data_IF_412741122019
#
_entry.id   IF_412741122019
#
_cell.length_a   1.000
_cell.length_b   1.000
_cell.length_c   1.000
_cell.angle_alpha   90.00
_cell.angle_beta   90.00
_cell.angle_gamma   90.00
#
_symmetry.space_group_name_H-M   'P 1'
#
loop_
_entity.id
_entity.type
_entity.pdbx_description
1 polymer ?
#
# COMPACT_ATOMS: atom_id res chain seq x y z
N UNK A 1 4.76 9.98 0.59
CA UNK A 1 3.94 11.12 0.54
C UNK A 1 3.64 10.63 -0.96
N UNK A 2 2.32 10.65 -1.33
CA UNK A 2 1.34 10.27 -2.36
C UNK A 2 0.85 11.31 -3.51
N UNK A 3 1.59 12.17 -4.15
CA UNK A 3 1.37 13.20 -4.97
C UNK A 3 0.71 12.95 -6.02
N UNK A 4 -0.47 13.63 -6.25
CA UNK A 4 -1.10 12.65 -7.19
C UNK A 4 -1.39 14.26 -8.06
N UNK A 5 -0.65 14.17 -9.33
CA UNK A 5 -0.65 15.29 -10.68
C UNK A 5 -2.50 15.08 -10.73
N UNK A 6 -3.24 14.83 -10.60
CA UNK A 6 -4.92 14.97 -10.79
C UNK A 6 -6.15 15.04 -9.38
N UNK A 7 -6.32 15.94 -9.27
CA UNK A 7 -7.72 15.81 -8.41
C UNK A 7 -8.72 15.99 -8.86
N UNK A 8 -9.84 14.71 -8.23
CA UNK A 8 -11.12 14.77 -9.16
C UNK A 8 -12.02 16.18 -8.67
N UNK A 9 -13.05 16.40 -9.40
CA UNK A 9 -14.16 17.25 -9.37
C UNK A 9 -14.93 16.88 -8.01
N UNK A 10 -15.39 17.86 -6.89
CA UNK A 10 -16.25 17.54 -5.67
C UNK A 10 -17.43 16.54 -6.06
N UNK A 11 -17.84 15.49 -5.49
CA UNK A 11 -18.81 14.93 -5.59
C UNK A 11 -18.78 13.91 -6.81
N UNK A 12 -17.52 13.83 -7.80
CA UNK A 12 -17.40 12.43 -8.71
C UNK A 12 -16.56 11.96 -8.11
N UNK A 13 -16.65 10.33 -8.48
CA UNK A 13 -15.73 9.04 -7.98
C UNK A 13 -14.67 9.33 -8.95
N UNK A 14 -13.28 9.83 -8.87
CA UNK A 14 -12.29 9.32 -8.97
C UNK A 14 -11.39 8.38 -9.29
N UNK A 15 -11.36 7.68 -10.01
CA UNK A 15 -10.73 6.41 -10.19
C UNK A 15 -9.36 6.16 -11.01
N UNK A 16 -8.42 5.69 -9.80
CA UNK A 16 -6.95 5.60 -10.29
C UNK A 16 -6.96 4.96 -11.76
N UNK A 17 -5.86 5.18 -12.71
CA UNK A 17 -5.58 4.69 -13.58
C UNK A 17 -4.93 3.05 -13.35
N UNK A 18 -4.89 2.57 -14.16
CA UNK A 18 -4.20 0.96 -13.51
C UNK A 18 -2.80 1.13 -13.06
N UNK A 19 -2.29 1.74 -13.69
CA UNK A 19 -0.66 1.69 -13.14
C UNK A 19 -0.45 2.65 -12.05
N UNK A 20 -1.24 3.42 -11.80
CA UNK A 20 -1.16 3.94 -10.40
C UNK A 20 -1.53 3.07 -9.11
N UNK A 21 -2.80 2.02 -9.65
CA UNK A 21 -3.57 1.39 -9.06
C UNK A 21 -2.47 0.19 -8.71
N UNK A 22 -1.65 0.14 -9.24
CA UNK A 22 -0.60 -1.10 -9.41
C UNK A 22 0.11 -1.08 -8.72
N UNK A 23 0.62 0.75 -8.52
CA UNK A 23 1.63 0.98 -8.39
C UNK A 23 1.69 1.33 -6.86
N UNK A 24 0.66 1.95 -6.09
CA UNK A 24 -0.22 2.42 -4.87
C UNK A 24 -0.16 0.66 -4.29
N UNK A 25 -0.37 0.31 -4.59
CA UNK A 25 -0.87 -1.88 -4.32
C UNK A 25 0.34 -2.36 -4.03
N UNK A 26 1.54 -1.81 -4.46
CA UNK A 26 3.09 -2.74 -4.48
C UNK A 26 3.65 -1.61 -3.13
N UNK A 27 3.60 -0.35 -2.76
CA UNK A 27 3.71 0.54 -1.62
C UNK A 27 3.17 -0.19 -0.76
N UNK A 28 1.76 0.03 -0.37
CA UNK A 28 1.17 -0.47 0.55
C UNK A 28 1.38 -1.90 1.03
N UNK A 29 1.41 -2.73 0.18
CA UNK A 29 2.24 -4.41 0.91
C UNK A 29 3.29 -4.05 1.56
N UNK A 30 4.47 -3.53 0.88
CA UNK A 30 5.83 -3.10 1.47
C UNK A 30 5.73 -2.50 2.46
N UNK A 31 4.75 -1.55 2.86
CA UNK A 31 4.36 -1.16 4.15
C UNK A 31 3.78 -1.60 4.95
N UNK A 32 3.08 -2.82 4.50
CA UNK A 32 2.37 -3.24 5.76
C UNK A 32 3.05 -4.48 6.28
N UNK A 33 4.28 -4.95 5.36
CA UNK A 33 5.54 -5.90 5.70
C UNK A 33 6.11 -5.17 6.99
N UNK A 34 6.72 -3.91 6.11
CA UNK A 34 7.08 -3.24 7.58
C UNK A 34 6.54 -2.78 8.84
N UNK A 35 5.59 -2.43 8.46
CA UNK A 35 3.97 -2.12 10.23
C UNK A 35 4.05 -2.83 10.61
N UNK A 36 3.99 -4.49 9.99
CA UNK A 36 3.53 -5.73 10.62
C UNK A 36 5.50 -5.89 11.78
N UNK A 37 6.53 -5.70 11.44
CA UNK A 37 7.70 -5.63 12.49
C UNK A 37 7.47 -5.25 13.51
N UNK A 38 6.37 -4.57 13.92
CA UNK A 38 6.03 -3.85 15.42
C UNK A 38 5.53 -4.55 15.95
N UNK A 39 4.81 -5.74 15.10
CA UNK A 39 3.46 -6.99 16.28
C UNK A 39 3.45 -8.57 15.80
N UNK A 40 3.94 -9.18 16.84
CA UNK A 40 4.11 -10.25 17.64
C UNK A 40 3.99 -11.37 16.63
N UNK A 41 5.85 -11.62 16.26
CA UNK A 41 5.66 -13.59 16.35
C UNK A 41 7.20 -13.54 16.38
N UNK A 42 8.46 -13.35 17.02
CA UNK A 42 10.18 -14.54 16.89
C UNK A 42 9.40 -15.55 17.33
N UNK A 43 8.40 -16.32 16.04
CA UNK A 43 8.08 -18.03 15.99
C UNK A 43 8.59 -18.53 14.94
N UNK A 44 9.84 -19.21 14.84
CA UNK A 44 10.46 -20.12 13.92
C UNK A 44 10.34 -19.44 12.57
N UNK A 45 11.51 -18.77 12.30
CA UNK A 45 12.15 -18.73 11.40
C UNK A 45 13.14 -19.93 10.50
N UNK A 46 13.25 -21.11 11.37
CA UNK A 46 13.73 -21.91 11.43
C UNK A 46 12.98 -23.21 11.06
N UNK A 47 11.98 -23.55 11.56
CA UNK A 47 11.33 -24.73 10.89
C UNK A 47 10.58 -25.17 9.53
N UNK A 48 10.82 -25.33 8.89
CA UNK A 48 10.76 -25.88 7.05
C UNK A 48 9.25 -26.50 7.19
#
# INVERSE_FOLDING_TARGET
>A
MIYPTSTGKPGEYFRLNTLESVWIQGKLRMWGRWSYIGSGKTGNMFNQ
#
